data_IF_404520047822
#
_entry.id   IF_404520047822
#
_cell.length_a   1.000
_cell.length_b   1.000
_cell.length_c   1.000
_cell.angle_alpha   90.00
_cell.angle_beta   90.00
_cell.angle_gamma   90.00
#
_symmetry.space_group_name_H-M   'P 1'
#
loop_
_entity.id
_entity.type
_entity.pdbx_description
1 polymer ?
#
# COMPACT_ATOMS: atom_id res chain seq x y z
N UNK A 1 6.56 -38.59 8.47
CA UNK A 1 5.95 -37.45 9.00
C UNK A 1 5.17 -36.71 7.41
N UNK A 2 4.06 -36.30 7.64
CA UNK A 2 3.54 -35.67 5.99
C UNK A 2 3.50 -34.09 6.20
N UNK A 3 4.11 -33.40 5.47
CA UNK A 3 4.29 -32.11 6.19
C UNK A 3 3.09 -31.39 4.95
N UNK A 4 1.90 -30.68 5.16
CA UNK A 4 0.97 -30.42 4.55
C UNK A 4 0.81 -29.32 4.78
N UNK A 5 1.37 -27.89 3.54
CA UNK A 5 0.69 -26.60 3.68
C UNK A 5 -0.67 -26.40 3.38
N UNK A 6 -0.99 -25.19 4.05
CA UNK A 6 -2.35 -24.37 3.67
C UNK A 6 -1.77 -22.90 3.24
N UNK A 7 -1.40 -22.86 1.84
CA UNK A 7 -1.65 -21.62 0.98
C UNK A 7 -2.59 -20.76 0.79
N UNK A 8 -3.45 -20.64 2.26
CA UNK A 8 -4.65 -19.57 2.26
C UNK A 8 -3.88 -18.36 3.42
N UNK A 9 -4.13 -17.31 2.93
CA UNK A 9 -4.15 -16.32 4.08
C UNK A 9 -5.06 -16.13 5.46
N UNK A 10 -5.13 -17.12 6.28
CA UNK A 10 -5.54 -17.24 7.06
C UNK A 10 -5.80 -15.97 8.18
N UNK A 11 -5.68 -14.83 8.10
CA UNK A 11 -5.63 -13.80 8.76
C UNK A 11 -7.15 -13.45 9.47
N UNK A 12 -8.11 -13.90 9.18
CA UNK A 12 -9.14 -13.74 10.07
C UNK A 12 -8.74 -14.99 11.14
N UNK A 13 -9.41 -14.49 11.91
CA UNK A 13 -9.53 -15.63 13.34
C UNK A 13 -10.84 -17.08 13.15
N UNK A 14 -11.55 -16.62 12.06
CA UNK A 14 -12.49 -17.79 12.00
C UNK A 14 -12.00 -18.97 10.74
N UNK A 15 -11.29 -18.47 9.94
CA UNK A 15 -10.41 -19.13 9.35
C UNK A 15 -9.45 -20.42 9.72
N UNK A 16 -8.84 -19.22 11.01
CA UNK A 16 -8.01 -20.19 11.61
C UNK A 16 -8.28 -21.45 12.73
N UNK A 17 -9.51 -20.69 13.24
CA UNK A 17 -10.73 -21.76 13.73
C UNK A 17 -10.97 -22.59 12.95
N UNK A 18 -11.53 -23.04 11.58
CA UNK A 18 -11.88 -23.92 11.09
C UNK A 18 -10.80 -25.33 10.44
N UNK A 19 -9.08 -24.48 10.28
CA UNK A 19 -8.36 -25.48 10.34
C UNK A 19 -7.87 -26.25 11.57
N UNK A 20 -8.27 -25.42 12.65
CA UNK A 20 -8.02 -26.23 14.34
C UNK A 20 -8.99 -26.97 14.31
N UNK A 21 -10.57 -26.90 14.14
CA UNK A 21 -11.38 -28.02 13.98
C UNK A 21 -11.41 -28.78 13.37
N UNK A 22 -10.99 -28.40 12.09
CA UNK A 22 -10.30 -29.63 10.69
C UNK A 22 -9.73 -30.89 11.28
N UNK A 23 -8.75 -30.48 12.33
CA UNK A 23 -7.79 -31.44 12.37
C UNK A 23 -7.95 -31.67 14.15
N UNK A 24 -8.93 -31.33 14.49
CA UNK A 24 -9.29 -31.96 16.16
C UNK A 24 -9.59 -33.40 16.30
N UNK A 25 -8.78 -34.49 16.95
CA UNK A 25 -8.91 -35.56 16.75
C UNK A 25 -8.67 -36.37 15.85
N UNK A 26 -7.87 -35.81 14.88
CA UNK A 26 -7.41 -36.82 13.36
C UNK A 26 -6.11 -37.79 14.72
N UNK A 27 -6.12 -39.14 13.54
CA UNK A 27 -5.38 -39.47 14.40
C UNK A 27 -4.23 -40.08 12.98
N UNK A 28 -2.93 -40.04 12.79
CA UNK A 28 -2.26 -39.44 14.08
C UNK A 28 -2.55 -37.77 14.09
N UNK A 29 -2.44 -37.33 15.49
CA UNK A 29 -2.33 -36.14 15.50
C UNK A 29 -1.73 -34.96 15.07
N UNK A 30 -2.64 -34.26 14.17
CA UNK A 30 -1.76 -33.21 13.37
C UNK A 30 -1.14 -31.69 14.10
N UNK A 31 -0.06 -31.33 14.01
CA UNK A 31 0.18 -30.15 14.73
C UNK A 31 0.02 -29.12 13.04
N UNK A 32 -0.57 -28.10 14.15
CA UNK A 32 -0.68 -26.84 13.33
C UNK A 32 0.66 -25.46 13.66
N UNK A 33 1.39 -25.25 12.41
CA UNK A 33 2.64 -24.46 12.67
C UNK A 33 2.00 -23.34 12.27
N UNK A 34 2.17 -22.19 12.41
CA UNK A 34 1.88 -20.11 11.77
C UNK A 34 2.97 -20.46 11.37
N UNK A 35 3.67 -19.92 10.10
CA UNK A 35 4.59 -18.72 9.51
C UNK A 35 3.42 -17.10 9.93
N UNK A 36 3.84 -16.16 10.59
CA UNK A 36 3.40 -15.38 11.10
C UNK A 36 4.05 -13.84 10.55
N UNK A 37 3.94 -13.45 9.86
CA UNK A 37 4.28 -11.70 9.52
C UNK A 37 3.92 -11.07 10.52
N UNK A 38 5.15 -10.81 10.69
CA UNK A 38 4.40 -9.65 12.86
C UNK A 38 4.46 -8.00 11.57
N UNK A 39 3.65 -7.12 12.43
CA UNK A 39 3.17 -6.11 11.81
C UNK A 39 3.69 -4.98 12.50
N UNK A 40 4.87 -4.90 13.18
CA UNK A 40 6.05 -4.41 13.69
C UNK A 40 6.66 -2.66 13.43
N UNK A 41 5.95 -2.84 11.77
CA UNK A 41 6.08 -1.71 10.71
C UNK A 41 4.79 -0.73 10.82
N UNK A 42 4.56 0.82 10.43
CA UNK A 42 3.66 1.59 10.13
C UNK A 42 3.15 0.59 9.15
N UNK A 43 1.33 0.91 9.41
CA UNK A 43 0.62 0.22 8.26
C UNK A 43 0.57 0.46 6.63
N UNK A 44 1.02 1.57 6.26
CA UNK A 44 1.47 2.41 5.26
C UNK A 44 2.56 1.59 4.54
N UNK A 45 3.84 1.52 5.51
CA UNK A 45 5.13 0.74 4.80
C UNK A 45 4.78 -0.98 4.38
N UNK A 46 4.45 -1.62 5.12
CA UNK A 46 3.61 -2.66 5.13
C UNK A 46 3.14 -2.56 3.78
N UNK A 47 1.97 -2.27 3.55
CA UNK A 47 1.25 -1.80 2.47
C UNK A 47 2.26 -1.73 1.25
N UNK A 48 2.63 -0.53 1.30
CA UNK A 48 3.65 -0.44 0.13
C UNK A 48 4.93 -1.76 -0.30
N UNK A 49 5.44 -2.41 0.69
CA UNK A 49 6.22 -3.75 0.70
C UNK A 49 5.36 -4.83 0.54
N UNK A 50 4.10 -5.13 0.02
CA UNK A 50 3.21 -5.62 0.05
C UNK A 50 2.70 -5.51 -1.87
N UNK A 51 2.28 -4.07 -2.07
CA UNK A 51 2.40 -3.89 -3.35
C UNK A 51 3.40 -4.25 -4.08
N UNK A 52 4.31 -3.42 -4.02
CA UNK A 52 5.75 -3.49 -4.33
C UNK A 52 6.22 -5.08 -4.88
N UNK A 53 5.82 -6.06 -4.21
CA UNK A 53 5.95 -7.62 -4.31
C UNK A 53 4.99 -7.73 -5.62
N UNK A 54 3.64 -7.38 -5.53
CA UNK A 54 2.51 -8.22 -6.30
C UNK A 54 3.36 -7.61 -7.95
N UNK A 55 3.37 -6.01 -8.26
CA UNK A 55 4.28 -5.65 -9.08
C UNK A 55 5.27 -6.43 -9.49
N UNK A 56 6.30 -6.73 -8.65
CA UNK A 56 7.40 -7.46 -9.38
C UNK A 56 7.03 -8.97 -9.89
N UNK A 57 6.44 -9.76 -9.22
CA UNK A 57 5.53 -10.70 -9.20
C UNK A 57 4.72 -10.72 -10.93
N UNK A 58 4.44 -9.35 -11.46
CA UNK A 58 3.55 -8.72 -12.69
C UNK A 58 2.65 -10.21 -12.90
N UNK A 59 2.43 -10.85 -14.15
CA UNK A 59 1.74 -11.78 -14.18
C UNK A 59 1.58 -12.88 -13.75
N UNK A 60 2.86 -13.37 -12.82
CA UNK A 60 2.70 -14.14 -12.42
C UNK A 60 2.25 -14.90 -11.01
N UNK A 61 1.61 -13.08 -11.02
CA UNK A 61 0.63 -13.46 -9.15
C UNK A 61 -0.63 -14.05 -9.58
N UNK A 62 -0.72 -15.20 -8.73
CA UNK A 62 -1.59 -15.86 -8.80
C UNK A 62 -3.37 -15.57 -8.91
N UNK A 63 -3.52 -14.69 -7.78
CA UNK A 63 -4.83 -14.33 -7.49
C UNK A 63 -4.58 -12.52 -7.89
N UNK A 64 -4.10 -11.91 -7.41
CA UNK A 64 -3.97 -10.78 -7.84
C UNK A 64 -3.13 -9.99 -8.74
N UNK A 65 -4.18 -9.96 -9.83
CA UNK A 65 -3.40 -8.61 -11.21
C UNK A 65 -3.95 -7.54 -10.91
N UNK A 66 -2.81 -6.80 -11.34
CA UNK A 66 -2.74 -5.58 -11.24
C UNK A 66 -3.98 -5.51 -12.77
N UNK A 67 -5.51 -4.74 -11.97
CA UNK A 67 -6.03 -3.99 -12.77
C UNK A 67 -7.05 -5.70 -13.21
N UNK A 68 -7.23 -6.34 -13.14
CA UNK A 68 -8.08 -7.58 -13.49
C UNK A 68 -9.33 -7.87 -12.59
N UNK A 69 -9.46 -7.28 -11.35
CA UNK A 69 -10.64 -7.27 -10.73
C UNK A 69 -11.32 -6.16 -10.33
N UNK A 70 -12.65 -5.92 -9.69
CA UNK A 70 -13.24 -4.80 -9.85
C UNK A 70 -12.43 -3.65 -9.03
N UNK A 71 -11.53 -4.16 -7.88
CA UNK A 71 -10.61 -3.10 -6.85
C UNK A 71 -9.30 -3.55 -7.47
N UNK A 72 -8.18 -2.63 -7.14
CA UNK A 72 -7.40 -2.51 -7.34
C UNK A 72 -6.42 -3.42 -6.42
N UNK A 73 -4.83 -4.14 -7.05
CA UNK A 73 -4.61 -5.25 -6.32
C UNK A 73 -4.30 -3.82 -4.78
N UNK A 74 -4.12 -2.94 -4.76
CA UNK A 74 -3.30 -2.16 -3.75
C UNK A 74 -4.80 -2.05 -2.98
N UNK A 75 -6.03 -1.63 -3.36
CA UNK A 75 -7.36 -1.82 -2.46
C UNK A 75 -7.43 -3.62 -1.76
N UNK A 76 -7.10 -4.34 -2.52
CA UNK A 76 -7.25 -5.78 -1.91
C UNK A 76 -6.22 -6.20 -1.06
N UNK A 77 -4.91 -5.50 -0.97
CA UNK A 77 -3.80 -5.54 -0.25
C UNK A 77 -4.02 -4.64 1.45
N UNK A 78 -4.59 -3.79 0.76
CA UNK A 78 -5.14 -3.30 2.13
C UNK A 78 -6.04 -2.96 3.04
N UNK A 79 -7.13 -3.94 2.28
CA UNK A 79 -8.60 -4.61 2.68
C UNK A 79 -7.77 -5.70 3.82
N UNK A 80 -6.74 -6.66 3.21
CA UNK A 80 -6.30 -7.42 4.06
C UNK A 80 -5.66 -6.99 5.26
N UNK A 81 -5.27 -5.87 5.25
CA UNK A 81 -4.20 -5.39 6.65
C UNK A 81 -4.85 -5.00 7.32
N UNK A 82 -6.09 -4.32 6.96
CA UNK A 82 -7.33 -3.92 7.84
C UNK A 82 -8.16 -4.86 8.48
N UNK A 83 -8.52 -5.96 7.87
CA UNK A 83 -9.17 -7.33 8.40
C UNK A 83 -8.48 -7.69 9.26
N UNK A 84 -7.09 -7.99 9.55
CA UNK A 84 -6.67 -8.72 9.58
C UNK A 84 -6.77 -8.85 11.61
N UNK A 85 -6.24 -10.10 11.73
CA UNK A 85 -6.86 -10.38 13.39
C UNK A 85 -5.32 -11.21 14.25
N UNK A 86 -5.45 -10.45 14.84
CA UNK A 86 -3.76 -11.20 15.73
C UNK A 86 -4.23 -12.06 15.90
N UNK A 87 -2.83 -13.51 16.01
CA UNK A 87 -2.85 -14.43 16.36
C UNK A 87 -2.71 -14.59 17.74
N UNK A 88 -3.87 -15.38 18.17
CA UNK A 88 -4.30 -15.82 20.03
C UNK A 88 -3.70 -16.95 20.33
N UNK A 89 -3.49 -17.22 21.47
CA UNK A 89 -2.79 -18.08 21.96
C UNK A 89 -3.79 -19.43 22.00
N UNK A 90 -3.43 -20.58 21.74
CA UNK A 90 -4.55 -21.77 21.46
C UNK A 90 -4.97 -21.86 20.49
N UNK A 91 -4.34 -21.15 19.03
CA UNK A 91 -4.92 -21.23 17.97
C UNK A 91 -4.06 -21.75 17.00
N UNK A 92 -3.21 -22.10 17.01
CA UNK A 92 -1.88 -22.82 16.73
C UNK A 92 -0.86 -23.79 17.50
N UNK A 93 -0.21 -24.95 17.02
CA UNK A 93 0.73 -25.33 17.95
C UNK A 93 1.56 -24.67 18.53
N UNK A 94 2.29 -23.99 17.45
CA UNK A 94 3.64 -23.23 17.03
C UNK A 94 3.67 -21.83 16.11
N UNK A 95 4.61 -20.67 16.36
CA UNK A 95 4.64 -19.97 15.37
C UNK A 95 5.87 -20.33 15.19
N UNK A 96 6.52 -19.71 13.82
CA UNK A 96 7.45 -18.78 13.77
C UNK A 96 7.29 -17.97 13.30
N UNK A 97 8.03 -16.53 13.69
CA UNK A 97 7.95 -15.34 13.17
C UNK A 97 8.96 -15.28 11.97
N UNK A 98 8.28 -14.23 10.93
CA UNK A 98 9.11 -14.15 10.02
C UNK A 98 8.91 -12.48 9.48
N UNK A 99 10.09 -12.04 9.10
CA UNK A 99 10.19 -10.97 9.29
C UNK A 99 9.74 -10.16 7.53
N UNK A 100 9.05 -9.65 7.69
CA UNK A 100 8.50 -8.69 6.16
C UNK A 100 9.45 -8.30 5.49
N UNK A 101 10.56 -7.79 5.51
CA UNK A 101 11.64 -7.15 5.13
C UNK A 101 12.65 -7.96 4.17
N UNK A 102 12.23 -9.37 4.70
CA UNK A 102 13.60 -10.36 4.22
C UNK A 102 13.08 -10.64 2.84
N UNK A 103 14.12 -11.14 1.89
CA UNK A 103 13.93 -11.53 0.81
C UNK A 103 13.79 -13.09 1.03
N UNK A 104 13.23 -14.09 -0.22
CA UNK A 104 12.49 -15.12 0.14
C UNK A 104 13.67 -16.15 0.32
N UNK A 105 14.89 -15.86 0.48
CA UNK A 105 16.17 -16.64 0.38
C UNK A 105 15.91 -16.91 1.87
N UNK A 106 15.94 -15.65 2.31
CA UNK A 106 16.14 -15.54 4.18
C UNK A 106 15.16 -16.14 5.31
N UNK A 107 14.04 -15.88 4.11
CA UNK A 107 12.26 -15.91 4.63
C UNK A 107 12.32 -17.59 4.69
N UNK A 108 12.94 -18.30 3.67
CA UNK A 108 12.88 -20.04 3.09
C UNK A 108 13.74 -20.24 4.38
N UNK A 109 15.18 -19.89 4.46
CA UNK A 109 15.91 -20.47 5.63
C UNK A 109 15.07 -20.07 6.82
N UNK A 110 14.16 -18.76 7.68
CA UNK A 110 13.78 -19.00 8.50
C UNK A 110 12.55 -20.42 9.04
N UNK A 111 12.25 -20.53 7.52
CA UNK A 111 10.98 -21.21 7.93
C UNK A 111 11.50 -22.90 7.70
N UNK A 112 12.13 -22.83 7.21
CA UNK A 112 13.18 -24.54 7.48
C UNK A 112 13.62 -24.37 9.02
N UNK A 113 14.40 -23.57 9.26
CA UNK A 113 15.04 -24.13 10.42
C UNK A 113 13.51 -23.66 11.81
N UNK A 114 13.14 -23.08 11.54
CA UNK A 114 11.50 -23.14 12.68
C UNK A 114 11.25 -24.52 12.30
N UNK A 115 10.64 -24.76 10.95
CA UNK A 115 9.99 -26.21 11.27
C UNK A 115 11.21 -27.44 12.12
N UNK A 116 12.25 -27.17 11.37
CA UNK A 116 13.24 -28.39 11.80
C UNK A 116 13.51 -28.55 13.27
N UNK A 117 13.18 -26.99 14.17
CA UNK A 117 13.71 -27.02 15.19
C UNK A 117 12.25 -27.23 16.36
N UNK A 118 11.30 -27.00 15.78
CA UNK A 118 9.68 -27.28 16.35
C UNK A 118 9.02 -28.56 16.03
N UNK A 119 10.00 -29.62 15.25
CA UNK A 119 8.83 -30.74 14.74
C UNK A 119 10.27 -31.81 14.39
N UNK A 120 11.39 -31.46 15.35
CA UNK A 120 12.47 -32.14 15.34
C UNK A 120 13.02 -33.04 14.58
N UNK A 121 13.05 -32.37 13.09
CA UNK A 121 13.45 -33.13 12.01
C UNK A 121 14.85 -32.76 11.68
N UNK A 122 15.55 -33.63 10.49
CA UNK A 122 16.54 -33.11 9.91
C UNK A 122 16.61 -31.92 8.97
N UNK A 123 17.48 -31.30 9.18
CA UNK A 123 18.29 -29.95 7.99
C UNK A 123 18.05 -31.17 6.92
N UNK A 124 17.33 -30.16 5.84
CA UNK A 124 17.76 -30.69 4.47
C UNK A 124 19.29 -30.05 3.97
N UNK A 125 19.61 -30.36 3.17
CA UNK A 125 21.14 -30.62 2.36
C UNK A 125 21.05 -28.58 2.04
N UNK A 126 21.31 -28.14 1.75
CA UNK A 126 21.82 -26.50 0.48
C UNK A 126 21.44 -27.19 -0.92
N UNK A 127 21.65 -28.58 -1.12
CA UNK A 127 21.80 -28.87 -2.84
C UNK A 127 19.93 -28.68 -2.67
N UNK A 128 19.31 -29.46 -2.07
CA UNK A 128 17.85 -29.43 -1.45
C UNK A 128 17.02 -28.06 -1.50
N UNK A 129 17.36 -27.25 -0.92
CA UNK A 129 16.90 -25.99 -0.71
C UNK A 129 17.40 -25.22 -2.05
N UNK A 130 18.36 -25.18 -1.97
CA UNK A 130 18.39 -24.61 -3.52
C UNK A 130 17.55 -24.87 -4.73
N UNK A 131 18.01 -26.30 -4.98
CA UNK A 131 16.65 -27.01 -5.98
C UNK A 131 15.39 -26.24 -5.76
N UNK A 132 14.79 -26.76 -4.62
CA UNK A 132 13.59 -26.26 -4.77
C UNK A 132 12.89 -24.67 -4.69
N UNK A 133 13.87 -23.63 -3.78
CA UNK A 133 14.13 -22.21 -4.59
C UNK A 133 14.36 -22.17 -6.15
N UNK A 134 15.11 -22.84 -6.60
CA UNK A 134 14.94 -22.39 -8.30
C UNK A 134 13.71 -22.96 -9.08
N UNK A 135 13.45 -24.22 -8.40
CA UNK A 135 11.48 -24.48 -8.46
C UNK A 135 10.86 -23.19 -8.67
N UNK A 136 10.70 -22.89 -7.35
CA UNK A 136 9.97 -22.39 -6.83
C UNK A 136 9.73 -20.38 -7.54
N UNK A 137 11.17 -20.31 -8.29
CA UNK A 137 11.74 -19.50 -8.67
C UNK A 137 10.96 -19.44 -10.08
N UNK A 138 11.01 -20.78 -10.93
CA UNK A 138 10.92 -20.89 -11.82
C UNK A 138 9.26 -21.52 -12.62
N UNK A 139 8.56 -21.01 -11.00
CA UNK A 139 7.06 -21.60 -11.35
C UNK A 139 6.12 -20.73 -11.94
N UNK A 140 5.93 -21.08 -13.16
CA UNK A 140 5.00 -20.52 -13.81
C UNK A 140 3.25 -21.01 -13.32
N UNK A 141 2.57 -20.24 -12.69
CA UNK A 141 1.06 -20.37 -12.04
C UNK A 141 0.23 -20.93 -13.55
N UNK A 142 0.21 -22.15 -13.54
CA UNK A 142 -0.84 -23.04 -14.79
C UNK A 142 -2.56 -22.08 -14.27
N UNK A 143 -3.28 -20.99 -14.73
CA UNK A 143 -4.34 -20.86 -15.07
C UNK A 143 -4.75 -21.81 -15.21
N UNK A 144 -5.89 -22.70 -14.55
CA UNK A 144 -6.99 -23.46 -15.01
C UNK A 144 -7.87 -22.54 -15.78
N UNK A 145 -7.98 -22.60 -17.29
CA UNK A 145 -8.90 -21.94 -18.23
C UNK A 145 -10.63 -22.83 -17.54
N UNK A 146 -10.92 -21.90 -17.12
CA UNK A 146 -12.26 -22.32 -16.70
C UNK A 146 -13.12 -22.47 -18.07
N UNK A 147 -13.11 -23.73 -18.95
CA UNK A 147 -14.06 -23.67 -19.75
C UNK A 147 -15.67 -22.86 -19.83
N UNK A 148 -15.37 -21.86 -19.64
CA UNK A 148 -17.25 -21.50 -19.56
C UNK A 148 -17.37 -21.48 -20.99
N UNK A 149 -18.03 -22.72 -21.27
CA UNK A 149 -18.48 -23.07 -23.07
C UNK A 149 -19.51 -22.02 -22.91
N UNK A 150 -19.24 -21.13 -24.02
CA UNK A 150 -20.25 -20.00 -24.43
C UNK A 150 -20.19 -18.73 -24.04
N UNK A 151 -19.75 -18.04 -23.50
CA UNK A 151 -19.60 -16.59 -23.48
C UNK A 151 -18.60 -15.97 -24.44
N UNK A 152 -18.96 -15.19 -25.58
CA UNK A 152 -18.19 -14.48 -26.13
C UNK A 152 -17.05 -14.02 -25.40
N UNK A 153 -15.57 -14.27 -26.04
CA UNK A 153 -14.67 -14.10 -25.20
C UNK A 153 -14.66 -11.83 -25.62
N UNK A 154 -15.60 -11.44 -24.19
CA UNK A 154 -15.11 -10.18 -24.26
C UNK A 154 -13.60 -9.84 -23.83
N UNK A 155 -12.77 -9.28 -24.78
CA UNK A 155 -11.72 -8.85 -24.59
C UNK A 155 -11.60 -8.04 -23.52
N UNK A 156 -11.01 -8.67 -22.40
CA UNK A 156 -10.95 -8.22 -20.80
C UNK A 156 -9.98 -6.70 -21.25
N UNK A 157 -11.28 -5.63 -21.63
CA UNK A 157 -10.39 -4.15 -20.96
C UNK A 157 -9.86 -3.96 -19.84
N UNK A 158 -8.67 -3.90 -20.19
CA UNK A 158 -7.92 -3.45 -18.93
C UNK A 158 -8.10 -2.39 -18.16
N UNK A 159 -8.59 -2.20 -16.97
CA UNK A 159 -9.12 -1.07 -15.97
C UNK A 159 -8.51 0.12 -16.57
N UNK A 160 -8.44 1.03 -17.22
CA UNK A 160 -7.96 2.17 -16.71
C UNK A 160 -8.09 2.79 -15.45
N UNK A 161 -6.73 2.98 -14.75
CA UNK A 161 -7.02 4.13 -13.23
C UNK A 161 -8.17 4.95 -13.47
N UNK A 162 -7.88 5.79 -12.29
CA UNK A 162 -9.14 6.84 -12.24
C UNK A 162 -8.22 8.15 -11.95
N UNK A 163 -7.55 8.00 -11.45
CA UNK A 163 -5.93 9.11 -11.58
C UNK A 163 -5.36 8.66 -11.40
N UNK A 164 -3.63 9.23 -11.75
CA UNK A 164 -2.08 8.77 -11.38
C UNK A 164 -2.07 9.74 -9.89
N UNK A 165 -1.34 9.03 -8.94
CA UNK A 165 -1.09 9.80 -8.36
C UNK A 165 0.43 9.16 -7.54
N UNK A 166 0.99 10.44 -7.08
CA UNK A 166 2.45 10.18 -6.32
C UNK A 166 1.58 9.26 -4.74
N UNK A 167 2.25 8.09 -4.40
CA UNK A 167 2.03 7.66 -3.24
C UNK A 167 3.12 7.47 -2.25
N UNK A 168 2.88 8.39 -1.29
CA UNK A 168 4.05 8.46 -0.09
C UNK A 168 4.03 7.69 0.69
N UNK A 169 5.19 7.37 1.36
CA UNK A 169 5.33 6.32 2.50
C UNK A 169 5.31 6.69 4.12
N UNK A 170 3.94 7.48 3.96
CA UNK A 170 3.69 8.59 5.26
C UNK A 170 2.66 7.80 5.91
N UNK A 171 2.88 7.42 7.25
CA UNK A 171 1.85 7.12 8.26
C UNK A 171 1.19 8.80 8.51
N UNK A 172 0.03 9.31 8.28
CA UNK A 172 -0.36 10.58 8.80
C UNK A 172 -1.11 10.59 10.15
N UNK A 173 -1.18 9.42 10.94
CA UNK A 173 -1.40 9.62 12.20
C UNK A 173 0.36 9.87 12.80
N UNK A 174 1.01 9.11 12.95
CA UNK A 174 2.25 9.23 12.96
C UNK A 174 2.78 10.44 13.04
N UNK A 175 2.88 10.92 11.72
CA UNK A 175 3.07 12.43 11.05
C UNK A 175 2.57 13.50 11.97
N UNK A 176 1.23 13.66 12.52
CA UNK A 176 0.44 14.43 12.83
C UNK A 176 -0.03 14.48 14.31
N UNK A 177 0.14 13.06 15.25
CA UNK A 177 -0.07 13.20 16.16
C UNK A 177 1.10 14.38 17.07
N UNK A 178 1.78 14.05 16.78
CA UNK A 178 3.04 15.02 17.63
C UNK A 178 2.37 16.75 17.35
N UNK A 179 2.40 17.25 16.25
CA UNK A 179 1.87 18.13 15.78
C UNK A 179 0.43 18.69 16.35
N UNK A 180 -0.38 18.22 16.25
CA UNK A 180 -1.51 18.26 17.09
C UNK A 180 -1.93 18.23 18.40
N UNK A 181 -0.88 17.71 19.35
CA UNK A 181 -1.16 16.96 21.21
C UNK A 181 -1.54 18.31 21.71
N UNK A 182 -2.10 17.68 22.85
CA UNK A 182 -2.88 18.74 23.44
C UNK A 182 -1.62 19.87 24.31
N UNK A 183 -2.18 20.77 24.63
CA UNK A 183 -1.37 21.72 24.96
C UNK A 183 -0.43 22.63 23.73
N UNK A 184 -0.68 22.61 22.92
CA UNK A 184 -0.11 23.00 21.62
C UNK A 184 -0.88 25.00 21.69
N UNK A 185 -0.08 25.56 20.70
CA UNK A 185 -0.49 26.78 20.59
C UNK A 185 -1.97 27.83 20.25
N UNK A 186 -2.37 28.34 21.04
CA UNK A 186 -3.77 28.61 20.72
C UNK A 186 -3.69 29.06 19.79
N UNK A 187 -2.97 29.38 18.57
CA UNK A 187 -3.74 29.84 17.30
C UNK A 187 -4.07 28.21 16.18
N UNK A 188 -3.67 26.98 17.39
CA UNK A 188 -4.22 25.80 16.81
C UNK A 188 -4.62 25.13 16.90
N UNK A 189 -5.86 25.53 17.94
CA UNK A 189 -6.72 24.92 18.88
C UNK A 189 -7.53 24.53 17.93
N UNK A 190 -8.12 25.00 16.82
CA UNK A 190 -9.25 24.56 16.11
C UNK A 190 -9.08 23.48 15.21
N UNK A 191 -7.47 23.60 14.39
CA UNK A 191 -6.90 22.48 14.30
C UNK A 191 -6.72 21.01 15.34
N UNK A 192 -6.29 21.14 15.98
CA UNK A 192 -6.32 20.27 16.95
C UNK A 192 -7.66 19.35 17.47
N UNK A 193 -8.48 20.31 17.42
CA UNK A 193 -9.86 19.71 17.58
C UNK A 193 -10.52 18.97 16.56
N UNK A 194 -10.26 19.96 15.12
CA UNK A 194 -10.79 19.27 13.67
C UNK A 194 -9.72 17.77 13.89
N UNK A 195 -8.37 17.70 13.60
CA UNK A 195 -7.73 16.03 13.58
C UNK A 195 -8.08 15.32 14.71
N UNK A 196 -8.45 16.08 15.90
CA UNK A 196 -9.23 14.51 17.01
C UNK A 196 -11.11 14.26 16.26
N UNK A 197 -11.46 15.15 15.60
CA UNK A 197 -13.04 14.80 15.22
C UNK A 197 -12.45 13.68 14.08
N UNK A 198 -11.12 13.87 12.89
CA UNK A 198 -10.80 13.33 12.08
C UNK A 198 -10.44 11.80 12.88
N UNK A 199 -9.77 11.65 13.51
CA UNK A 199 -9.47 10.37 14.41
C UNK A 199 -10.76 9.87 14.77
N UNK A 200 -11.40 10.08 15.36
CA UNK A 200 -12.46 9.66 16.05
C UNK A 200 -13.23 9.45 15.53
N UNK A 201 -13.58 9.67 14.47
CA UNK A 201 -14.77 9.19 13.61
C UNK A 201 -14.17 8.01 12.38
N UNK A 202 -12.80 8.17 12.57
CA UNK A 202 -11.97 7.08 11.58
C UNK A 202 -12.21 7.62 9.93
N UNK A 203 -11.37 9.05 9.91
CA UNK A 203 -12.05 9.94 8.51
C UNK A 203 -10.58 10.20 7.89
N UNK A 204 -9.68 10.07 8.53
CA UNK A 204 -8.28 9.85 8.25
C UNK A 204 -7.74 9.41 7.20
N UNK A 205 -6.96 9.53 5.97
CA UNK A 205 -6.75 9.02 5.00
C UNK A 205 -5.62 7.94 5.05
N UNK A 206 -6.47 6.50 4.83
CA UNK A 206 -5.45 5.14 5.64
C UNK A 206 -4.39 5.19 4.14
N UNK A 207 -4.95 5.81 3.11
CA UNK A 207 -3.80 5.78 2.03
C UNK A 207 -3.51 7.15 1.15
N UNK A 208 -2.91 7.79 2.04
CA UNK A 208 -2.45 9.26 1.44
C UNK A 208 -1.05 9.00 0.28
N UNK A 209 -1.89 10.11 -0.55
CA UNK A 209 -1.32 10.02 -2.04
C UNK A 209 -1.76 11.36 -2.18
N UNK A 210 -0.88 11.40 -3.64
CA UNK A 210 -0.65 13.09 -4.14
C UNK A 210 -0.99 12.69 -5.31
N UNK A 211 -2.51 13.71 -5.60
CA UNK A 211 -2.87 13.18 -6.95
C UNK A 211 -2.27 14.40 -7.86
N UNK A 212 -1.71 13.54 -9.39
CA UNK A 212 -1.02 14.13 -10.20
C UNK A 212 -2.04 14.38 -11.63
N UNK A 213 -2.80 13.41 -12.04
CA UNK A 213 -3.71 13.74 -13.28
C UNK A 213 -4.98 12.84 -12.89
N UNK A 214 -5.95 13.08 -13.39
CA UNK A 214 -7.30 12.68 -12.89
C UNK A 214 -7.82 12.39 -14.41
N UNK A 215 -8.65 11.06 -14.54
CA UNK A 215 -8.83 10.91 -16.00
C UNK A 215 -10.21 11.48 -16.57
N UNK A 216 -10.68 12.53 -15.89
CA UNK A 216 -11.84 13.30 -15.96
C UNK A 216 -10.91 14.61 -16.31
N UNK A 217 -9.40 14.62 -16.70
CA UNK A 217 -9.04 15.96 -17.02
C UNK A 217 -8.31 15.72 -18.81
N UNK A 218 -8.74 14.59 -18.79
CA UNK A 218 -8.19 14.19 -20.25
C UNK A 218 -8.64 15.13 -21.30
N UNK A 219 -9.46 15.68 -21.54
CA UNK A 219 -10.06 16.74 -22.77
C UNK A 219 -8.98 17.42 -22.76
N UNK A 220 -7.94 18.00 -21.90
CA UNK A 220 -6.74 18.91 -22.29
C UNK A 220 -5.68 18.14 -22.89
N UNK A 221 -5.13 18.53 -23.87
CA UNK A 221 -3.45 18.18 -24.35
C UNK A 221 -2.65 17.74 -23.14
N UNK A 222 -2.07 18.72 -22.46
CA UNK A 222 -1.37 18.57 -21.09
C UNK A 222 -2.06 17.53 -20.27
N UNK A 223 -3.08 17.28 -20.16
CA UNK A 223 -3.33 16.45 -18.89
C UNK A 223 -3.20 14.34 -19.67
N UNK A 224 -3.80 14.53 -21.09
CA UNK A 224 -3.74 13.69 -21.76
C UNK A 224 -1.85 12.87 -22.00
N UNK A 225 -1.16 14.10 -22.44
CA UNK A 225 0.39 13.47 -21.89
C UNK A 225 1.30 12.87 -20.92
N UNK A 226 0.70 13.92 -19.61
CA UNK A 226 1.05 13.48 -18.17
C UNK A 226 0.32 12.06 -17.99
N UNK A 227 -1.12 12.08 -18.02
CA UNK A 227 -1.45 10.65 -17.95
C UNK A 227 -0.90 9.99 -18.64
N UNK A 228 0.16 9.56 -19.91
CA UNK A 228 0.88 8.77 -20.76
C UNK A 228 1.69 8.37 -20.03
N UNK A 229 2.59 9.57 -19.91
CA UNK A 229 3.97 9.65 -19.09
C UNK A 229 4.04 8.88 -17.34
N UNK A 230 2.86 9.19 -17.26
CA UNK A 230 2.55 8.32 -15.23
C UNK A 230 2.43 6.86 -15.78
N UNK A 231 1.66 6.18 -17.03
CA UNK A 231 1.35 4.83 -17.00
C UNK A 231 2.93 4.64 -17.52
N UNK A 232 3.46 4.72 -18.48
CA UNK A 232 4.92 4.64 -18.58
C UNK A 232 5.87 4.36 -17.62
N UNK A 233 5.75 5.73 -16.54
CA UNK A 233 6.56 5.29 -15.48
C UNK A 233 6.14 4.17 -14.54
N UNK A 234 4.54 4.37 -14.66
CA UNK A 234 4.06 2.52 -13.93
C UNK A 234 4.40 1.24 -13.91
N UNK A 235 4.20 1.61 -15.19
CA UNK A 235 4.51 0.13 -16.21
C UNK A 235 6.21 -0.19 -16.41
N UNK A 236 7.21 0.82 -16.10
CA UNK A 236 8.76 0.36 -16.14
C UNK A 236 9.16 -0.82 -15.18
N UNK A 237 9.88 -1.45 -16.02
CA UNK A 237 10.66 -2.70 -14.62
C UNK A 237 11.86 -2.41 -13.60
N UNK A 238 11.88 -0.50 -14.22
CA UNK A 238 12.48 0.43 -13.26
C UNK A 238 12.04 1.71 -12.77
N UNK A 239 11.07 1.39 -11.69
CA UNK A 239 10.08 2.46 -11.36
C UNK A 239 10.43 3.95 -10.81
N UNK A 240 10.60 5.08 -11.56
CA UNK A 240 11.18 6.35 -10.86
C UNK A 240 10.15 6.52 -9.35
N UNK A 241 11.40 6.65 -8.38
CA UNK A 241 11.04 6.96 -7.14
C UNK A 241 11.50 8.62 -6.64
N UNK A 242 10.09 9.78 -6.08
CA UNK A 242 10.26 10.72 -6.21
C UNK A 242 10.58 10.73 -4.84
N UNK A 243 10.97 11.85 -4.37
CA UNK A 243 12.11 12.68 -3.07
C UNK A 243 10.73 14.34 -3.21
N UNK A 244 10.25 14.43 -2.14
CA UNK A 244 9.26 15.70 -1.52
C UNK A 244 9.16 16.27 -0.28
N UNK A 245 9.03 17.27 -0.21
CA UNK A 245 8.86 18.17 1.10
C UNK A 245 7.52 18.38 1.67
N UNK A 246 7.24 17.54 2.65
CA UNK A 246 6.02 18.55 3.34
C UNK A 246 6.02 19.75 3.49
N UNK A 247 5.36 19.81 3.40
CA UNK A 247 4.91 21.98 3.78
C UNK A 247 4.68 22.47 4.96
N UNK A 248 3.03 22.60 4.53
CA UNK A 248 2.54 23.12 5.53
C UNK A 248 1.10 21.97 6.03
N UNK A 249 0.44 21.75 7.24
CA UNK A 249 -1.09 21.03 7.44
C UNK A 249 -1.90 23.05 6.80
N UNK A 250 -2.53 22.51 6.72
CA UNK A 250 -4.07 23.38 5.96
C UNK A 250 -5.26 22.60 6.19
N UNK A 251 -6.00 23.54 6.96
CA UNK A 251 -7.53 23.19 6.89
C UNK A 251 -8.33 24.57 7.15
N UNK A 252 -9.86 23.66 7.03
CA UNK A 252 -11.15 24.68 7.04
C UNK A 252 -11.87 23.66 8.30
N UNK A 253 -13.35 24.14 8.17
CA UNK A 253 -14.15 23.31 9.00
C UNK A 253 -14.58 22.02 7.96
N UNK A 254 -14.04 21.89 6.70
CA UNK A 254 -14.65 20.88 6.08
C UNK A 254 -13.11 19.82 5.33
N UNK A 255 -12.46 20.20 5.43
CA UNK A 255 -11.42 19.65 4.92
C UNK A 255 -9.85 19.66 5.65
N UNK A 256 -9.08 18.70 5.89
CA UNK A 256 -7.52 19.43 6.21
C UNK A 256 -7.09 18.43 5.20
N UNK A 257 -5.71 19.20 4.67
CA UNK A 257 -4.42 18.93 3.72
C UNK A 257 -3.07 18.86 4.46
N UNK A 258 -2.38 18.31 3.68
CA UNK A 258 -0.72 19.20 3.66
C UNK A 258 -0.43 19.07 2.58
N UNK A 259 0.64 20.39 2.38
CA UNK A 259 0.78 21.13 0.92
C UNK A 259 2.42 20.19 0.87
N UNK A 260 2.61 20.09 -0.45
CA UNK A 260 3.86 19.31 -1.17
C UNK A 260 4.32 20.61 -2.37
N UNK A 261 5.98 20.14 -1.57
CA UNK A 261 7.05 20.97 -2.40
C UNK A 261 7.95 20.50 -2.65
N UNK A 262 8.28 20.72 -3.63
CA UNK A 262 10.00 20.27 -4.04
C UNK A 262 10.21 18.81 -4.52
N UNK A 263 9.22 18.39 -5.70
CA UNK A 263 9.08 16.97 -5.79
C UNK A 263 10.90 17.12 -6.67
N UNK A 264 11.52 16.04 -6.60
CA UNK A 264 12.20 15.64 -7.47
C UNK A 264 12.56 14.21 -7.34
N UNK A 265 13.34 13.56 -8.46
CA UNK A 265 13.53 11.84 -8.22
C UNK A 265 14.63 12.20 -7.74
N UNK A 266 14.45 10.73 -6.91
CA UNK A 266 15.37 10.41 -6.14
C UNK A 266 17.17 9.74 -6.69
N UNK A 267 16.80 9.17 -7.70
CA UNK A 267 18.20 9.17 -8.36
C UNK A 267 18.62 10.37 -9.20
N UNK A 268 19.83 10.60 -9.15
CA UNK A 268 19.74 12.03 -10.17
C UNK A 268 20.24 11.35 -11.67
N UNK A 269 20.09 9.90 -11.98
CA UNK A 269 20.46 9.24 -12.93
C UNK A 269 19.30 8.63 -13.22
N UNK A 270 18.05 9.18 -13.03
CA UNK A 270 16.80 8.45 -13.31
C UNK A 270 16.28 9.58 -14.25
N UNK A 271 16.56 9.38 -15.75
CA UNK A 271 16.01 10.44 -16.94
C UNK A 271 14.58 10.38 -17.18
N UNK A 272 14.11 8.54 -16.60
CA UNK A 272 12.44 8.83 -16.97
C UNK A 272 11.60 9.62 -15.94
N UNK A 273 12.12 9.64 -14.97
CA UNK A 273 11.87 10.39 -13.53
C UNK A 273 12.08 12.33 -14.23
N UNK A 274 13.56 12.46 -14.22
CA UNK A 274 13.28 13.82 -14.49
C UNK A 274 12.61 13.99 -15.91
N UNK A 275 12.54 13.61 -16.59
CA UNK A 275 11.60 13.67 -17.98
C UNK A 275 10.02 14.38 -17.69
N UNK A 276 9.65 13.13 -16.48
CA UNK A 276 8.28 13.64 -15.87
C UNK A 276 8.39 14.79 -15.19
N UNK A 277 9.57 15.30 -14.53
CA UNK A 277 9.66 16.82 -13.76
C UNK A 277 9.22 17.77 -15.03
N UNK A 278 9.99 17.38 -15.83
CA UNK A 278 10.17 18.68 -16.65
C UNK A 278 8.82 18.75 -16.93
N UNK A 279 7.86 17.94 -17.40
CA UNK A 279 6.92 17.44 -18.37
C UNK A 279 5.73 18.38 -17.42
N UNK A 280 5.96 17.96 -15.68
CA UNK A 280 4.90 18.85 -14.79
C UNK A 280 4.64 19.95 -14.75
N UNK A 281 3.39 20.14 -15.02
CA UNK A 281 2.97 21.76 -15.54
C UNK A 281 2.94 22.60 -14.24
N UNK A 282 3.39 23.97 -13.91
CA UNK A 282 3.39 24.43 -12.67
C UNK A 282 2.27 24.66 -12.08
N UNK A 283 1.15 25.12 -12.99
CA UNK A 283 -0.07 24.68 -12.06
C UNK A 283 -0.42 23.93 -11.11
N UNK A 284 -0.16 22.64 -12.00
CA UNK A 284 -0.05 21.18 -11.17
C UNK A 284 1.02 20.70 -9.34
N UNK A 285 2.07 21.37 -10.08
CA UNK A 285 2.86 21.26 -9.25
C UNK A 285 2.75 22.09 -7.87
N UNK A 286 2.44 23.32 -8.15
CA UNK A 286 1.77 24.43 -7.28
C UNK A 286 0.55 23.97 -6.30
N UNK A 287 -0.45 22.60 -6.68
CA UNK A 287 -1.48 22.39 -6.03
C UNK A 287 -1.64 20.91 -5.25
N UNK A 288 -0.07 20.58 -5.64
CA UNK A 288 0.63 19.13 -5.19
C UNK A 288 -0.14 19.48 -3.48
N UNK A 289 -0.58 18.07 -3.08
CA UNK A 289 -1.22 18.02 -1.27
C UNK A 289 -1.57 16.70 -1.76
N UNK A 290 -1.65 15.99 0.00
CA UNK A 290 -2.00 15.15 0.67
C UNK A 290 -3.32 15.76 1.04
N UNK A 291 -4.24 14.85 0.98
CA UNK A 291 -5.52 15.14 2.05
C UNK A 291 -5.33 14.38 3.08
N UNK A 292 -5.73 14.89 4.21
CA UNK A 292 -5.48 14.05 5.55
C UNK A 292 -7.09 13.48 5.54
N UNK A 293 -7.98 14.43 5.61
CA UNK A 293 -8.86 14.12 5.66
C UNK A 293 -10.36 14.56 5.93
N UNK A 294 -11.65 14.43 5.63
CA UNK A 294 -12.98 15.60 5.46
C UNK A 294 -13.68 14.79 6.45
N UNK A 295 -14.61 16.27 7.00
CA UNK A 295 -15.33 16.20 8.21
C UNK A 295 -16.10 15.46 8.07
N UNK A 296 -16.62 15.10 7.24
CA UNK A 296 -17.89 14.01 7.18
C UNK A 296 -18.10 13.29 5.63
N UNK A 297 -18.62 12.26 5.60
CA UNK A 297 -18.68 11.55 4.07
C UNK A 297 -19.49 12.42 2.64
N UNK A 298 -20.32 13.52 2.68
CA UNK A 298 -20.72 14.06 1.88
C UNK A 298 -19.82 14.71 1.44
N UNK A 299 -18.88 15.13 2.24
CA UNK A 299 -17.18 15.91 1.49
C UNK A 299 -16.63 15.24 0.71
N UNK A 300 -15.83 15.64 -0.28
CA UNK A 300 -15.27 15.29 -1.23
C UNK A 300 -14.10 15.57 -1.31
N UNK A 301 -13.31 14.28 -1.32
CA UNK A 301 -11.24 15.11 -0.89
C UNK A 301 -11.11 15.75 -1.75
N UNK A 302 -11.41 15.97 -3.10
CA UNK A 302 -10.70 16.95 -4.08
C UNK A 302 -11.23 18.54 -3.65
N UNK A 303 -11.99 18.62 -2.40
CA UNK A 303 -12.13 20.16 -2.18
C UNK A 303 -11.01 20.40 -1.16
N UNK A 304 -10.06 19.63 -0.97
CA UNK A 304 -8.52 19.64 -0.75
C UNK A 304 -7.48 20.88 -1.54
N UNK A 305 -7.96 20.60 -2.56
CA UNK A 305 -7.20 21.43 -3.89
C UNK A 305 -7.60 22.43 -4.06
N UNK A 306 -8.67 23.10 -3.58
CA UNK A 306 -9.04 24.46 -3.21
C UNK A 306 -8.90 25.10 -2.12
N UNK A 307 -8.72 24.44 -0.93
CA UNK A 307 -8.31 24.96 0.15
C UNK A 307 -6.53 25.17 -0.10
N UNK A 308 -5.54 24.47 -0.43
CA UNK A 308 -4.20 24.46 -0.81
C UNK A 308 -3.92 25.93 -2.10
N UNK A 309 -4.80 25.80 -2.98
CA UNK A 309 -5.14 27.05 -3.57
C UNK A 309 -5.27 27.94 -3.22
N UNK A 310 -6.08 28.59 -2.01
CA UNK A 310 -6.29 29.42 -1.37
C UNK A 310 -5.55 29.97 -0.64
N UNK A 311 -4.85 29.29 -0.02
CA UNK A 311 -3.44 29.09 1.19
C UNK A 311 -2.43 29.65 0.27
N UNK A 312 -2.53 29.09 -0.88
CA UNK A 312 -1.00 29.56 -1.66
C UNK A 312 -1.44 30.95 -2.36
N UNK A 313 -2.23 31.70 -2.63
CA UNK A 313 -3.04 32.99 -3.18
C UNK A 313 -3.02 33.90 -1.53
N UNK A 314 -2.47 33.26 -0.35
CA UNK A 314 -2.10 33.96 0.70
C UNK A 314 -3.45 34.34 1.01
N UNK A 315 -4.61 33.91 1.09
CA UNK A 315 -5.77 33.96 1.25
C UNK A 315 -5.95 33.42 3.12
N UNK A 316 -6.70 33.99 3.96
CA UNK A 316 -6.95 33.76 5.07
C UNK A 316 -7.39 32.02 5.21
N UNK A 317 -6.47 31.31 4.98
CA UNK A 317 -6.73 30.11 5.24
C UNK A 317 -5.98 29.78 7.27
N UNK A 318 -6.29 29.22 7.76
CA UNK A 318 -5.77 28.30 9.10
C UNK A 318 -4.60 27.03 8.13
N UNK A 319 -3.17 27.46 8.85
CA UNK A 319 -2.26 26.63 8.80
C UNK A 319 -1.35 26.49 9.69
N UNK A 320 -0.69 25.47 10.01
CA UNK A 320 0.73 25.12 10.51
C UNK A 320 1.55 24.67 9.45
N UNK A 321 2.74 25.19 9.85
CA UNK A 321 3.78 24.98 9.43
C UNK A 321 4.92 23.59 9.80
N UNK A 322 5.03 23.00 8.98
CA UNK A 322 5.72 21.92 8.86
C UNK A 322 7.18 21.74 8.89
N UNK A 323 8.00 21.38 10.08
CA UNK A 323 9.70 21.49 9.72
C UNK A 323 10.67 20.54 8.96
N UNK A 324 10.31 20.75 7.34
CA UNK A 324 10.73 20.33 5.91
C UNK A 324 10.79 18.49 6.55
N UNK A 325 9.68 17.93 6.60
CA UNK A 325 9.88 16.47 6.69
C UNK A 325 10.02 16.09 5.05
N UNK A 326 10.98 15.17 5.01
CA UNK A 326 10.89 14.44 3.52
C UNK A 326 9.96 13.65 3.49
N UNK A 327 9.63 13.28 2.04
CA UNK A 327 9.06 11.93 2.13
C UNK A 327 9.88 11.62 0.92
N UNK A 328 9.25 10.42 0.79
CA UNK A 328 9.45 9.65 -0.79
C UNK A 328 8.26 8.77 -1.20
N UNK A 329 8.10 8.43 -2.63
CA UNK A 329 6.97 8.18 -2.79
C UNK A 329 6.86 7.48 -4.51
N UNK A 330 6.14 6.81 -4.87
CA UNK A 330 6.09 6.36 -6.53
C UNK A 330 5.07 6.80 -7.24
N UNK A 331 5.00 6.44 -8.42
CA UNK A 331 3.96 6.99 -9.41
C UNK A 331 2.89 5.87 -9.46
N UNK A 332 1.78 5.74 -8.76
CA UNK A 332 0.60 4.87 -9.53
C UNK A 332 -0.70 5.42 -9.82
N UNK A 333 -1.45 4.05 -10.44
CA UNK A 333 -3.02 4.55 -10.78
C UNK A 333 -3.38 3.86 -9.72
N UNK A 334 -4.01 4.94 -9.23
CA UNK A 334 -5.40 4.59 -8.31
C UNK A 334 -6.85 4.51 -9.17
N UNK A 335 -7.65 3.49 -8.41
CA UNK A 335 -8.75 3.20 -9.12
C UNK A 335 -10.23 3.64 -8.27
N UNK A 336 -9.92 3.84 -6.97
CA UNK A 336 -11.09 3.82 -5.70
C UNK A 336 -12.00 5.80 -6.73
#
# INVERSE_FOLDING_TARGET
MTLTTSCRNNHLKQHRTALRDAVRGSNPPVQLLALNWAFEKPLTAIHKICSDRVYDRGENHQTLQADVRGKSHEEVIWQFIEQREELEEGEVDAVIEMDIDEDLEHALDRAVDGCVRILGLEKPDQEKVALALATARGYEPTRKKEDKKGEKVKEKQIKQPRYYGLVPEVDLLELLNPVFSPGGDADVADGNKFFTDLKKNHRITKQPHITIVHSKSLDSEWARSLWERCSELRLSSTPSAFRFNLGSVVWNDRVMAITVNEIMPVDDDDEAGRTFMDQLPQEVREKLHITVGTANKDIMAFEARGLVEEWREGKRTKSLKLTNIPAEGRIRGLFS
#
